data_IF_009873821312
#
_entry.id   IF_009873821312
#
_cell.length_a   1.000
_cell.length_b   1.000
_cell.length_c   1.000
_cell.angle_alpha   90.00
_cell.angle_beta   90.00
_cell.angle_gamma   90.00
#
_symmetry.space_group_name_H-M   'P 1'
#
loop_
_entity.id
_entity.type
_entity.pdbx_description
1 polymer ?
#
# COMPACT_ATOMS: atom_id res chain seq x y z
N UNK A 1 -42.02 -33.86 10.52
CA UNK A 1 -41.57 -33.34 9.36
C UNK A 1 -41.48 -31.62 9.59
N UNK A 2 -42.11 -30.73 10.24
CA UNK A 2 -41.75 -29.35 10.03
C UNK A 2 -40.47 -29.06 10.92
N UNK A 3 -39.88 -30.08 12.29
CA UNK A 3 -39.11 -29.06 12.91
C UNK A 3 -37.79 -29.37 12.07
N UNK A 4 -37.49 -30.38 11.12
CA UNK A 4 -36.17 -30.82 10.39
C UNK A 4 -36.12 -29.45 9.49
N UNK A 5 -37.41 -28.89 8.41
CA UNK A 5 -37.36 -28.09 7.95
C UNK A 5 -36.80 -26.77 8.54
N UNK A 6 -37.32 -26.46 9.54
CA UNK A 6 -36.61 -25.37 10.18
C UNK A 6 -35.36 -25.72 11.01
N UNK A 7 -34.14 -26.40 10.77
CA UNK A 7 -33.42 -26.84 10.96
C UNK A 7 -32.10 -26.80 9.91
N UNK A 8 -33.09 -27.41 8.93
CA UNK A 8 -32.34 -26.89 7.26
C UNK A 8 -32.23 -25.22 6.74
N UNK A 9 -32.95 -24.77 7.59
CA UNK A 9 -33.30 -23.63 7.06
C UNK A 9 -32.22 -22.67 8.00
N UNK A 10 -32.22 -23.23 9.01
CA UNK A 10 -31.64 -22.58 9.89
C UNK A 10 -29.75 -22.55 9.42
N UNK A 11 -29.82 -24.15 9.26
CA UNK A 11 -28.13 -24.13 8.48
C UNK A 11 -28.13 -23.58 7.30
N UNK A 12 -29.00 -23.23 6.65
CA UNK A 12 -28.85 -22.53 5.28
C UNK A 12 -28.39 -21.03 5.66
N UNK A 13 -28.95 -20.31 6.62
CA UNK A 13 -28.83 -19.31 6.83
C UNK A 13 -27.38 -19.15 7.45
N UNK A 14 -26.71 -19.90 8.52
CA UNK A 14 -25.69 -19.78 8.71
C UNK A 14 -24.97 -19.93 7.68
N UNK A 15 -24.76 -21.17 6.88
CA UNK A 15 -23.89 -21.09 6.26
C UNK A 15 -23.41 -19.71 4.95
N UNK A 16 -24.95 -19.21 4.78
CA UNK A 16 -24.70 -18.14 3.89
C UNK A 16 -23.60 -17.00 4.49
N UNK A 17 -23.95 -17.03 5.87
CA UNK A 17 -23.41 -15.77 6.81
C UNK A 17 -21.81 -15.84 6.92
N UNK A 18 -21.28 -16.92 6.89
CA UNK A 18 -19.84 -17.31 7.01
C UNK A 18 -19.00 -17.46 6.22
N UNK A 19 -19.77 -17.05 4.84
CA UNK A 19 -19.12 -16.59 3.88
C UNK A 19 -18.96 -15.24 3.47
N UNK A 20 -19.20 -13.97 4.51
CA UNK A 20 -19.20 -12.58 4.30
C UNK A 20 -17.86 -12.15 5.01
N UNK A 21 -17.07 -12.57 4.99
CA UNK A 21 -16.10 -12.23 6.20
C UNK A 21 -15.18 -11.59 5.14
N UNK A 22 -15.31 -10.78 4.08
CA UNK A 22 -14.71 -9.84 3.27
C UNK A 22 -13.40 -9.12 4.27
N UNK A 23 -12.79 -9.51 5.00
CA UNK A 23 -11.14 -8.76 5.33
C UNK A 23 -10.97 -7.83 4.25
N UNK A 24 -10.89 -6.50 4.12
CA UNK A 24 -10.31 -5.65 3.23
C UNK A 24 -8.67 -6.18 3.06
N UNK A 25 -8.78 -6.67 1.34
CA UNK A 25 -7.38 -7.46 1.54
C UNK A 25 -6.80 -6.21 0.73
N UNK A 26 -5.24 -6.28 2.02
CA UNK A 26 -4.35 -5.09 1.60
C UNK A 26 -3.91 -5.14 0.31
N UNK A 27 -3.71 -3.57 -0.27
CA UNK A 27 -3.45 -3.29 -1.65
C UNK A 27 -2.14 -4.04 -1.96
N UNK A 28 -1.72 -4.98 -2.80
CA UNK A 28 -0.74 -5.43 -3.47
C UNK A 28 -0.27 -4.60 -4.70
N UNK A 29 1.43 -4.31 -4.42
CA UNK A 29 1.89 -3.46 -5.25
C UNK A 29 2.31 -4.69 -6.59
N UNK A 30 2.98 -5.77 -6.42
CA UNK A 30 3.32 -6.85 -6.99
C UNK A 30 2.26 -6.86 -8.09
N UNK A 31 1.17 -7.03 -7.44
CA UNK A 31 0.18 -7.58 -8.57
C UNK A 31 -0.86 -6.57 -9.14
N UNK A 32 -0.49 -5.23 -8.83
CA UNK A 32 -1.11 -3.97 -9.59
C UNK A 32 -0.69 -3.90 -11.06
N UNK A 33 -1.30 -3.97 -11.49
CA UNK A 33 -1.00 -3.15 -13.29
C UNK A 33 -1.71 -2.02 -13.72
N UNK A 34 -2.03 -1.06 -12.16
CA UNK A 34 -1.92 0.57 -12.10
C UNK A 34 -0.35 0.94 -12.37
N UNK A 35 -0.53 2.34 -13.09
CA UNK A 35 0.60 2.73 -13.69
C UNK A 35 1.49 3.28 -12.32
N UNK A 36 0.56 4.00 -11.22
CA UNK A 36 1.08 3.88 -9.84
C UNK A 36 2.14 2.64 -9.86
N UNK A 37 1.42 1.97 -9.34
CA UNK A 37 2.41 0.51 -8.77
C UNK A 37 3.42 0.25 -9.59
N UNK A 38 3.23 0.25 -11.65
CA UNK A 38 4.36 0.22 -12.34
C UNK A 38 5.35 1.22 -11.83
N UNK A 39 5.29 2.73 -11.88
CA UNK A 39 6.72 3.64 -11.13
C UNK A 39 7.25 2.98 -9.86
N UNK A 40 6.24 2.75 -9.14
CA UNK A 40 6.74 2.03 -7.62
C UNK A 40 7.97 1.21 -7.94
N UNK A 41 7.53 -0.04 -8.61
CA UNK A 41 7.96 -1.18 -8.63
C UNK A 41 9.69 -0.65 -9.39
N UNK A 42 9.72 0.48 -10.37
CA UNK A 42 10.47 0.74 -11.53
C UNK A 42 11.81 1.95 -10.28
N UNK A 43 10.60 2.55 -9.66
CA UNK A 43 11.76 3.78 -9.01
C UNK A 43 11.97 3.49 -7.27
N UNK A 44 10.96 2.95 -6.56
CA UNK A 44 10.88 2.64 -5.64
C UNK A 44 10.92 1.76 -4.36
N UNK A 45 11.17 0.41 -5.51
CA UNK A 45 11.08 -0.35 -4.27
C UNK A 45 12.56 -1.47 -3.76
N UNK A 46 13.11 -0.73 -4.86
CA UNK A 46 15.04 -1.00 -4.91
C UNK A 46 15.71 -0.90 -3.44
N UNK A 47 14.69 0.14 -2.94
CA UNK A 47 14.69 0.63 -1.16
C UNK A 47 14.22 0.37 -0.42
N UNK A 48 13.00 0.76 -0.96
CA UNK A 48 11.59 0.66 0.42
C UNK A 48 10.76 -0.83 -0.02
N UNK A 49 11.53 -1.85 -0.58
CA UNK A 49 11.00 -2.93 -0.49
C UNK A 49 10.11 -3.19 -1.70
N UNK A 50 9.33 -4.53 -2.46
CA UNK A 50 8.99 -4.79 -3.66
C UNK A 50 7.29 -4.17 -2.77
N UNK A 51 6.84 -4.35 -1.78
CA UNK A 51 5.59 -3.62 -0.95
C UNK A 51 5.06 -2.29 -0.36
N UNK A 52 6.37 -2.03 -0.02
CA UNK A 52 6.81 -0.65 0.35
C UNK A 52 6.96 -0.73 1.88
N UNK A 53 7.15 -1.99 2.34
CA UNK A 53 7.54 -2.45 3.87
C UNK A 53 8.82 -1.95 4.30
N UNK A 54 9.76 -1.24 3.60
CA UNK A 54 11.02 -0.84 4.14
C UNK A 54 11.69 -2.31 4.19
N UNK A 55 13.01 -1.91 4.16
CA UNK A 55 14.25 -3.13 4.77
C UNK A 55 15.56 -2.31 4.96
N UNK A 56 16.40 -3.25 5.58
CA UNK A 56 17.83 -2.87 6.01
C UNK A 56 18.36 -3.55 4.89
N UNK A 57 19.05 -2.09 4.39
CA UNK A 57 20.59 -2.11 3.61
C UNK A 57 21.57 -3.16 3.88
N UNK A 58 22.35 -3.41 3.14
CA UNK A 58 23.76 -4.48 3.37
C UNK A 58 24.82 -3.15 4.41
N UNK A 59 24.37 -1.59 4.22
CA UNK A 59 25.51 -0.85 4.80
C UNK A 59 24.93 -0.35 6.27
N UNK A 60 23.96 -1.44 6.76
CA UNK A 60 23.33 -1.56 7.89
C UNK A 60 22.12 -0.29 8.02
N UNK A 61 21.80 0.97 7.30
CA UNK A 61 20.93 2.11 6.45
C UNK A 61 19.91 0.99 6.87
N UNK A 62 18.29 2.02 7.61
CA UNK A 62 17.26 1.03 7.65
C UNK A 62 16.13 2.08 6.84
N UNK A 63 15.64 1.22 5.88
CA UNK A 63 14.75 1.91 4.98
C UNK A 63 13.17 1.86 6.02
N UNK A 64 12.73 3.02 6.21
CA UNK A 64 11.27 3.04 6.51
C UNK A 64 10.43 2.35 6.31
N UNK A 65 9.39 2.04 6.86
CA UNK A 65 7.95 1.34 6.02
C UNK A 65 7.30 2.27 6.03
N UNK A 66 6.48 2.34 4.48
CA UNK A 66 6.21 3.75 3.84
C UNK A 66 4.53 3.40 3.87
N UNK A 67 3.82 1.93 4.36
CA UNK A 67 2.79 1.66 4.49
C UNK A 67 2.04 2.16 5.88
N UNK A 68 2.85 1.75 7.35
CA UNK A 68 2.50 1.63 8.34
C UNK A 68 3.69 2.63 9.06
N UNK A 69 3.25 2.20 10.87
CA UNK A 69 3.93 3.23 11.68
C UNK A 69 3.92 4.65 11.71
N UNK A 70 4.72 5.12 12.41
CA UNK A 70 4.89 6.66 12.33
C UNK A 70 5.11 7.17 11.14
N UNK A 71 4.90 8.28 10.18
CA UNK A 71 5.05 9.05 9.12
C UNK A 71 5.90 10.31 9.33
N UNK A 72 6.62 10.49 8.60
CA UNK A 72 7.60 11.80 9.43
C UNK A 72 6.78 12.98 7.99
N UNK A 73 6.19 12.20 7.08
CA UNK A 73 5.95 13.27 6.16
C UNK A 73 4.59 12.37 5.80
N UNK A 74 3.34 13.48 6.39
CA UNK A 74 2.07 13.24 6.44
C UNK A 74 1.01 14.55 5.42
N UNK A 75 1.37 15.02 4.93
CA UNK A 75 0.75 16.11 3.75
C UNK A 75 1.32 15.62 2.45
N UNK A 76 0.27 15.68 1.51
CA UNK A 76 0.85 15.51 0.09
C UNK A 76 1.93 16.48 -0.28
N UNK A 77 1.74 17.45 0.27
CA UNK A 77 3.13 18.57 0.00
C UNK A 77 4.64 18.17 0.53
N UNK A 78 4.55 17.61 1.82
CA UNK A 78 5.54 17.22 2.14
C UNK A 78 6.18 15.92 1.39
N UNK A 79 5.14 14.98 1.04
CA UNK A 79 5.79 14.05 0.14
C UNK A 79 6.14 13.95 -0.98
N UNK A 80 5.70 15.01 -2.04
CA UNK A 80 5.75 15.51 -3.12
C UNK A 80 7.32 16.08 -2.96
N UNK A 81 7.50 17.16 -2.03
CA UNK A 81 8.93 17.72 -2.11
C UNK A 81 9.99 16.58 -1.19
N UNK A 82 9.57 15.61 -0.69
CA UNK A 82 10.28 14.60 -0.25
C UNK A 82 10.87 14.06 -1.69
N UNK A 83 10.01 13.59 -2.64
CA UNK A 83 10.29 12.83 -3.65
C UNK A 83 11.24 13.71 -4.33
N UNK A 84 10.29 14.47 -5.01
CA UNK A 84 11.30 15.50 -5.90
C UNK A 84 12.25 15.91 -5.48
N UNK A 85 13.15 16.11 -3.94
CA UNK A 85 14.37 16.92 -3.90
C UNK A 85 15.20 15.70 -3.01
N UNK A 86 14.73 14.58 -2.53
CA UNK A 86 15.35 13.71 -1.90
C UNK A 86 15.52 14.18 -0.23
N UNK A 87 16.43 13.31 0.65
CA UNK A 87 16.89 13.85 1.49
C UNK A 87 16.54 12.04 2.55
N UNK A 88 17.46 12.42 3.71
CA UNK A 88 17.73 11.48 4.61
C UNK A 88 17.68 10.16 3.95
N UNK A 89 18.70 10.19 2.91
CA UNK A 89 19.33 8.49 2.49
C UNK A 89 18.17 8.99 1.45
N UNK A 90 17.41 9.43 1.17
CA UNK A 90 16.28 9.09 -0.56
C UNK A 90 17.05 9.98 -1.59
N UNK A 91 17.20 9.38 -3.12
CA UNK A 91 17.50 10.28 -4.43
C UNK A 91 16.94 11.09 -4.54
N UNK A 92 16.90 12.29 -4.96
CA UNK A 92 15.84 13.24 -5.40
C UNK A 92 15.43 12.67 -6.90
N UNK A 93 14.20 12.68 -7.42
CA UNK A 93 13.21 12.09 -8.60
C UNK A 93 12.84 13.68 -9.55
N UNK A 94 13.72 14.47 -8.96
CA UNK A 94 13.50 16.15 -9.55
C UNK A 94 14.13 15.65 -10.85
N UNK A 95 13.75 15.31 -12.37
CA UNK A 95 14.21 15.31 -13.51
C UNK A 95 14.39 13.83 -14.00
N UNK A 96 14.46 12.88 -13.32
CA UNK A 96 14.02 11.70 -13.67
C UNK A 96 12.53 11.29 -13.42
N UNK A 97 11.77 11.44 -13.19
CA UNK A 97 10.34 11.62 -13.27
C UNK A 97 9.45 13.30 -13.15
N UNK A 98 8.60 13.54 -14.25
CA UNK A 98 7.46 14.29 -14.12
C UNK A 98 7.11 14.44 -12.95
N UNK A 99 6.11 15.91 -12.92
CA UNK A 99 6.03 16.48 -12.03
C UNK A 99 4.57 15.68 -11.85
N UNK A 100 4.10 15.28 -12.91
CA UNK A 100 2.98 14.41 -12.59
C UNK A 100 3.14 13.43 -11.83
N UNK A 101 4.09 12.89 -12.81
CA UNK A 101 4.71 11.03 -12.17
C UNK A 101 4.34 11.18 -10.48
N UNK A 102 5.50 12.35 -10.02
CA UNK A 102 5.48 12.42 -8.16
C UNK A 102 4.37 12.65 -8.00
N UNK A 103 3.01 13.71 -8.49
CA UNK A 103 2.18 13.25 -7.89
C UNK A 103 0.93 12.30 -7.79
N UNK A 104 1.39 11.64 -8.98
CA UNK A 104 0.38 10.36 -8.64
C UNK A 104 1.27 9.37 -7.92
N UNK A 105 2.57 9.30 -7.97
CA UNK A 105 3.18 8.67 -6.23
C UNK A 105 2.73 8.84 -5.37
N UNK A 106 2.12 10.50 -5.06
CA UNK A 106 2.25 11.06 -3.53
C UNK A 106 0.77 10.67 -3.11
N UNK A 107 -0.58 10.34 -4.29
CA UNK A 107 -1.57 9.92 -3.80
C UNK A 107 -1.90 8.85 -3.95
N UNK A 108 -1.14 7.81 -4.49
CA UNK A 108 -0.62 6.50 -4.62
C UNK A 108 -0.67 6.14 -3.02
N UNK A 109 0.40 6.84 -2.26
CA UNK A 109 0.97 6.57 -1.18
C UNK A 109 0.18 6.91 -0.33
N UNK A 110 -0.64 8.14 -0.77
CA UNK A 110 -1.66 8.17 0.59
C UNK A 110 -2.87 7.81 0.31
N UNK A 111 -3.40 7.49 -0.80
CA UNK A 111 -4.56 6.42 -0.96
C UNK A 111 -4.28 5.06 -0.48
N UNK A 112 -3.50 4.46 -1.78
CA UNK A 112 -3.66 2.69 -1.77
C UNK A 112 -2.83 2.32 -0.27
N UNK A 113 -1.64 2.89 -0.08
CA UNK A 113 -0.55 2.63 0.96
C UNK A 113 -0.56 2.30 2.21
N UNK A 114 -1.18 3.54 2.84
CA UNK A 114 -1.41 4.26 4.11
C UNK A 114 -2.78 3.40 4.76
N UNK A 115 -3.95 3.48 3.77
CA UNK A 115 -5.13 2.80 4.51
C UNK A 115 -5.36 1.93 4.90
N UNK A 116 -4.03 0.94 4.99
CA UNK A 116 -4.53 -0.30 5.42
C UNK A 116 -4.79 -0.14 6.86
N UNK A 117 -4.65 1.18 7.38
CA UNK A 117 -5.19 1.24 9.04
C UNK A 117 -6.66 0.50 9.72
#
# INVERSE_FOLDING_TARGET
>A
MKVYKLLILLLFVIFFFACFDRTPTRYSITDSKTYEASLFRQNCAICHGPEGEGKMLDDGRVIPNIRGGQHKYTTDQQIYDHIANGGNGMVPFRGILTDREIKQLVQFVQRDLRKDK
#
